data_IF_204227810773
#
_entry.id   IF_204227810773
#
_cell.length_a   1.000
_cell.length_b   1.000
_cell.length_c   1.000
_cell.angle_alpha   90.00
_cell.angle_beta   90.00
_cell.angle_gamma   90.00
#
_symmetry.space_group_name_H-M   'P 1'
#
loop_
_entity.id
_entity.type
_entity.pdbx_description
1 polymer ?
#
# COMPACT_ATOMS: atom_id res chain seq x y z
N UNK A 1 -36.57 24.15 -10.47
CA UNK A 1 -35.07 23.85 -11.52
C UNK A 1 -33.87 23.66 -10.82
N UNK A 2 -33.49 22.59 -10.81
CA UNK A 2 -32.21 22.80 -9.90
C UNK A 2 -31.31 22.80 -11.44
N UNK A 3 -30.36 24.24 -11.59
CA UNK A 3 -29.20 23.92 -12.52
C UNK A 3 -28.47 23.19 -12.52
N UNK A 4 -28.12 21.80 -13.25
CA UNK A 4 -26.85 21.15 -13.30
C UNK A 4 -26.07 22.26 -13.74
N UNK A 5 -24.87 22.30 -13.25
CA UNK A 5 -23.37 23.16 -13.27
C UNK A 5 -22.47 21.57 -14.64
N UNK A 6 -22.86 21.89 -15.65
CA UNK A 6 -21.69 20.81 -16.07
C UNK A 6 -20.35 21.73 -16.39
N UNK A 7 -19.35 21.19 -15.53
CA UNK A 7 -17.90 21.26 -15.94
C UNK A 7 -17.54 20.31 -16.69
N UNK A 8 -17.59 20.90 -17.86
CA UNK A 8 -16.98 20.44 -18.74
C UNK A 8 -15.34 20.27 -18.85
N UNK A 9 -14.39 19.45 -18.04
CA UNK A 9 -12.55 19.65 -17.77
C UNK A 9 -12.30 19.81 -19.29
N UNK A 10 -12.09 20.12 -19.74
CA UNK A 10 -11.37 20.51 -21.14
C UNK A 10 -10.18 19.77 -20.66
N UNK A 11 -10.20 18.24 -21.65
CA UNK A 11 -9.07 17.00 -21.57
C UNK A 11 -7.84 17.81 -22.20
N UNK A 12 -6.78 18.10 -21.24
CA UNK A 12 -5.61 18.88 -22.08
C UNK A 12 -4.73 17.26 -22.70
N UNK A 13 -4.83 17.33 -24.14
CA UNK A 13 -4.03 16.42 -24.96
C UNK A 13 -2.55 16.80 -24.63
N UNK A 14 -1.93 15.77 -24.64
CA UNK A 14 -0.65 15.89 -24.85
C UNK A 14 0.52 16.00 -26.28
N UNK A 15 0.82 17.23 -26.73
CA UNK A 15 0.91 17.45 -27.97
C UNK A 15 2.52 17.18 -28.51
N UNK A 16 3.44 17.57 -27.72
CA UNK A 16 4.75 17.90 -27.35
C UNK A 16 5.33 16.62 -27.21
N UNK A 17 6.83 16.39 -28.15
CA UNK A 17 7.37 15.28 -28.15
C UNK A 17 8.63 15.49 -27.21
N UNK A 18 8.98 14.41 -26.60
CA UNK A 18 10.40 13.69 -25.75
C UNK A 18 10.69 12.97 -26.65
N UNK A 19 12.15 12.56 -27.12
CA UNK A 19 12.50 11.89 -28.34
C UNK A 19 14.17 11.56 -27.36
N UNK A 20 14.65 10.26 -27.26
CA UNK A 20 15.81 10.14 -27.05
C UNK A 20 16.33 8.88 -28.20
N UNK A 21 18.15 8.68 -28.28
CA UNK A 21 18.18 7.85 -29.17
C UNK A 21 18.46 6.82 -27.94
N UNK A 22 18.81 5.93 -28.72
CA UNK A 22 18.85 4.47 -26.93
C UNK A 22 19.45 3.34 -28.50
N UNK A 23 20.36 2.63 -27.77
CA UNK A 23 20.30 1.12 -28.00
C UNK A 23 19.39 -0.06 -28.41
N UNK A 24 19.25 -0.90 -28.78
CA UNK A 24 18.17 -1.99 -28.74
C UNK A 24 18.20 -2.77 -27.35
N UNK A 25 19.59 -2.53 -26.87
CA UNK A 25 19.63 -3.10 -25.40
C UNK A 25 19.15 -2.07 -24.24
N UNK A 26 18.97 -0.79 -24.26
CA UNK A 26 18.64 -0.01 -23.15
C UNK A 26 16.71 0.33 -23.97
N UNK A 27 16.33 0.19 -25.30
CA UNK A 27 14.79 -0.25 -25.37
C UNK A 27 14.32 -1.37 -24.83
N UNK A 28 15.35 -2.89 -24.90
CA UNK A 28 14.38 -3.61 -24.29
C UNK A 28 14.52 -3.44 -23.05
N UNK A 29 15.51 -3.37 -22.04
CA UNK A 29 15.59 -3.10 -20.30
C UNK A 29 14.10 -2.27 -20.26
N UNK A 30 14.43 -0.63 -21.11
CA UNK A 30 13.22 -0.25 -20.37
C UNK A 30 11.66 -0.88 -20.99
N UNK A 31 11.54 -1.53 -21.52
CA UNK A 31 10.05 -1.65 -22.64
C UNK A 31 10.12 -2.95 -21.45
N UNK A 32 10.78 -3.70 -19.96
CA UNK A 32 10.56 -4.66 -19.53
C UNK A 32 10.06 -4.05 -17.76
N UNK A 33 11.18 -3.20 -17.96
CA UNK A 33 10.63 -2.02 -16.63
C UNK A 33 9.05 -1.81 -16.92
N UNK A 34 8.62 -1.07 -17.68
CA UNK A 34 7.03 -0.72 -18.05
C UNK A 34 6.25 -1.59 -17.87
N UNK A 35 6.74 -2.90 -19.00
CA UNK A 35 5.68 -4.03 -18.67
C UNK A 35 5.79 -4.20 -16.82
N UNK A 36 6.78 -4.83 -16.12
CA UNK A 36 6.55 -5.06 -14.72
C UNK A 36 5.82 -4.12 -14.02
N UNK A 37 5.95 -2.49 -14.20
CA UNK A 37 5.10 -1.50 -13.55
C UNK A 37 3.85 -1.26 -14.14
N UNK A 38 3.35 -2.25 -15.00
CA UNK A 38 1.90 -2.49 -15.78
C UNK A 38 1.93 -0.73 -16.51
N UNK A 39 3.00 -0.34 -17.01
CA UNK A 39 3.10 0.97 -17.83
C UNK A 39 3.22 0.66 -19.27
N UNK A 40 2.73 1.65 -20.13
CA UNK A 40 3.28 1.77 -21.52
C UNK A 40 4.49 2.10 -21.37
N UNK A 41 5.33 1.79 -22.57
CA UNK A 41 6.67 2.53 -22.58
C UNK A 41 6.82 4.32 -22.06
N UNK A 42 6.04 4.72 -23.00
CA UNK A 42 5.59 6.56 -23.04
C UNK A 42 5.40 6.96 -21.14
N UNK A 43 4.38 5.75 -21.22
CA UNK A 43 3.91 6.30 -19.43
C UNK A 43 4.89 6.35 -18.59
N UNK A 44 5.45 5.22 -18.59
CA UNK A 44 7.12 4.79 -17.66
C UNK A 44 7.97 6.00 -17.76
N UNK A 45 8.33 5.81 -19.18
CA UNK A 45 9.41 6.88 -19.16
C UNK A 45 8.85 8.59 -18.92
N UNK A 46 8.36 9.00 -19.21
CA UNK A 46 7.26 10.30 -18.38
C UNK A 46 7.32 10.31 -17.34
N UNK A 47 6.94 8.75 -16.51
CA UNK A 47 6.91 9.50 -14.98
C UNK A 47 8.27 8.96 -14.74
N UNK A 48 9.11 8.68 -14.63
CA UNK A 48 10.56 8.65 -14.83
C UNK A 48 11.26 10.33 -14.90
N UNK A 49 10.96 10.72 -15.80
CA UNK A 49 11.29 11.69 -16.61
C UNK A 49 10.98 12.92 -15.32
N UNK A 50 9.89 13.01 -15.00
CA UNK A 50 9.03 13.87 -14.28
C UNK A 50 9.59 13.68 -12.48
N UNK A 51 10.79 12.55 -12.38
CA UNK A 51 10.84 12.74 -10.84
C UNK A 51 10.04 11.46 -10.38
N UNK A 52 9.27 10.86 -10.72
CA UNK A 52 8.24 9.86 -10.48
C UNK A 52 9.24 8.32 -10.24
N UNK A 53 8.66 7.63 -9.48
CA UNK A 53 9.52 6.20 -9.79
C UNK A 53 8.23 5.01 -9.54
N UNK A 54 7.84 4.78 -10.78
CA UNK A 54 7.29 4.07 -10.91
C UNK A 54 7.31 2.36 -10.42
N UNK A 55 6.62 1.92 -9.28
CA UNK A 55 6.93 0.74 -8.73
C UNK A 55 6.52 -0.38 -9.39
N UNK A 56 7.29 -1.63 -9.62
CA UNK A 56 6.71 -2.39 -9.88
C UNK A 56 5.28 -3.44 -9.30
N UNK A 57 4.28 -3.81 -10.41
CA UNK A 57 3.22 -3.87 -9.95
C UNK A 57 3.10 -5.64 -9.06
N UNK A 58 2.80 -5.46 -8.04
CA UNK A 58 2.18 -6.70 -7.38
C UNK A 58 1.73 -7.69 -7.89
N UNK A 59 1.76 -9.19 -7.84
CA UNK A 59 1.79 -10.25 -8.14
C UNK A 59 0.22 -10.98 -7.93
N UNK A 60 -0.76 -11.76 -8.51
CA UNK A 60 -1.87 -11.81 -7.61
C UNK A 60 -1.99 -12.16 -6.15
N UNK A 61 -0.47 -13.06 -6.35
CA UNK A 61 -0.47 -14.10 -4.84
C UNK A 61 0.21 -13.19 -4.18
N UNK A 62 0.64 -11.77 -4.12
CA UNK A 62 1.46 -11.25 -3.16
C UNK A 62 -0.15 -10.47 -3.06
N UNK A 63 -0.79 -9.75 -3.69
CA UNK A 63 -2.41 -9.14 -3.36
C UNK A 63 -2.80 -9.91 -2.58
N UNK A 64 -3.22 -11.46 -2.38
CA UNK A 64 -3.72 -11.75 -2.00
C UNK A 64 -2.97 -11.83 -0.67
N UNK A 65 -2.07 -12.07 -0.65
CA UNK A 65 -1.36 -12.19 1.00
C UNK A 65 -1.12 -10.68 1.87
N UNK A 66 -1.25 -9.27 0.94
CA UNK A 66 -1.50 -8.07 1.44
C UNK A 66 -2.92 -8.19 1.96
N UNK A 67 -4.15 -8.47 0.91
CA UNK A 67 -5.60 -8.75 1.82
C UNK A 67 -5.31 -9.60 3.09
N UNK A 68 -5.13 -10.70 3.27
CA UNK A 68 -5.04 -11.83 3.96
C UNK A 68 -4.36 -11.23 5.42
N UNK A 69 -3.02 -10.41 5.03
CA UNK A 69 -2.21 -9.47 6.44
C UNK A 69 -3.29 -8.79 6.82
N UNK A 70 -3.82 -7.82 5.94
CA UNK A 70 -5.01 -6.86 6.32
C UNK A 70 -5.79 -7.37 7.23
N UNK A 71 -6.66 -8.35 7.30
CA UNK A 71 -7.73 -8.72 7.65
C UNK A 71 -6.80 -9.25 8.87
N UNK A 72 -5.80 -10.29 8.88
CA UNK A 72 -5.34 -10.27 10.14
C UNK A 72 -4.81 -9.14 11.14
N UNK A 73 -4.05 -8.46 10.76
CA UNK A 73 -4.45 -7.06 11.70
C UNK A 73 -5.61 -6.34 11.74
N UNK A 74 -6.60 -6.16 10.85
CA UNK A 74 -8.20 -5.72 11.93
C UNK A 74 -8.19 -6.75 12.46
N UNK A 75 -7.98 -7.99 12.68
CA UNK A 75 -9.05 -8.93 13.90
C UNK A 75 -7.57 -8.54 15.06
N UNK A 76 -6.42 -8.56 14.85
CA UNK A 76 -5.33 -8.25 16.04
C UNK A 76 -5.79 -7.13 17.04
N UNK A 77 -6.48 -6.10 15.69
CA UNK A 77 -6.42 -4.70 16.12
C UNK A 77 -7.92 -5.09 17.89
N UNK A 78 -8.85 -5.84 16.98
CA UNK A 78 -10.10 -5.92 17.50
C UNK A 78 -10.13 -6.56 18.94
N UNK A 79 -8.98 -7.86 18.89
CA UNK A 79 -8.57 -8.88 20.28
C UNK A 79 -8.11 -7.79 21.09
N UNK A 80 -6.94 -6.98 20.58
CA UNK A 80 -6.37 -6.55 21.37
C UNK A 80 -7.17 -5.18 22.07
N UNK A 81 -7.84 -4.45 21.31
CA UNK A 81 -8.95 -3.29 22.01
C UNK A 81 -9.91 -4.17 23.13
N UNK A 82 -10.36 -5.38 22.96
CA UNK A 82 -11.80 -6.20 23.92
C UNK A 82 -10.65 -6.64 24.77
N UNK A 83 -9.24 -6.95 24.75
CA UNK A 83 -8.40 -7.37 26.12
C UNK A 83 -7.97 -6.12 26.62
N UNK A 84 -7.54 -4.95 26.08
CA UNK A 84 -7.58 -3.58 26.67
C UNK A 84 -8.84 -2.99 27.52
N UNK A 85 -10.58 -3.61 27.00
CA UNK A 85 -11.20 -2.92 27.90
C UNK A 85 -11.69 -3.81 28.88
N UNK A 86 -11.43 -4.73 29.30
CA UNK A 86 -11.22 -5.63 30.28
C UNK A 86 -10.28 -4.87 31.13
N UNK A 87 -11.27 -5.20 32.37
CA UNK A 87 -10.88 -4.23 33.76
C UNK A 87 -9.79 -4.76 34.22
N UNK A 88 -8.76 -4.40 34.95
CA UNK A 88 -7.36 -4.45 35.40
C UNK A 88 -7.34 -5.62 36.21
N UNK A 89 -8.07 -5.39 37.18
CA UNK A 89 -8.67 -6.57 38.42
C UNK A 89 -9.27 -7.91 37.61
N UNK A 90 -10.39 -7.57 36.81
CA UNK A 90 -10.83 -8.77 36.01
C UNK A 90 -9.81 -9.58 34.85
N UNK A 91 -8.59 -8.86 34.92
CA UNK A 91 -7.59 -9.40 33.24
C UNK A 91 -7.00 -10.79 34.28
N UNK A 92 -6.80 -10.79 35.15
CA UNK A 92 -6.00 -12.34 35.78
C UNK A 92 -7.03 -13.26 36.02
N UNK A 93 -8.08 -12.92 35.75
CA UNK A 93 -9.21 -13.67 36.16
C UNK A 93 -9.54 -14.63 34.78
N UNK A 94 -9.41 -14.19 33.25
CA UNK A 94 -9.53 -14.67 31.82
C UNK A 94 -8.12 -14.96 31.88
N UNK A 95 -6.81 -14.55 31.96
CA UNK A 95 -5.71 -15.06 31.41
C UNK A 95 -4.28 -15.75 32.46
N UNK A 96 -4.83 -15.55 33.87
CA UNK A 96 -3.88 -16.53 34.93
C UNK A 96 -2.68 -15.75 35.35
N UNK A 97 -1.90 -15.17 33.87
CA UNK A 97 -0.55 -14.45 34.00
C UNK A 97 -1.06 -13.04 32.99
N UNK A 98 -0.98 -12.17 34.08
CA UNK A 98 -1.34 -10.51 33.77
C UNK A 98 0.05 -9.85 33.12
N UNK A 99 1.52 -10.47 33.39
CA UNK A 99 2.44 -10.18 32.70
C UNK A 99 2.51 -10.26 31.54
N UNK A 100 1.87 -11.99 31.08
CA UNK A 100 2.06 -12.19 29.71
C UNK A 100 1.13 -11.21 28.82
N UNK A 101 -0.02 -11.22 29.50
CA UNK A 101 -1.16 -10.21 28.51
C UNK A 101 -0.28 -8.98 28.36
N UNK A 102 0.13 -8.81 28.81
CA UNK A 102 1.06 -6.70 29.01
C UNK A 102 1.86 -6.99 27.83
N UNK A 103 2.89 -8.18 28.15
CA UNK A 103 3.66 -8.28 27.19
C UNK A 103 3.41 -8.91 25.70
N UNK A 104 2.17 -9.61 25.57
CA UNK A 104 1.86 -9.39 24.33
C UNK A 104 0.80 -9.14 23.89
N UNK A 105 0.66 -7.95 24.44
CA UNK A 105 -0.17 -6.37 24.39
C UNK A 105 1.01 -5.46 23.30
N UNK A 106 2.23 -5.45 24.19
CA UNK A 106 3.15 -5.00 23.93
C UNK A 106 3.45 -4.98 22.21
N UNK A 107 3.57 -6.91 22.10
CA UNK A 107 3.89 -7.79 20.79
C UNK A 107 3.28 -6.87 20.03
N UNK A 108 1.66 -7.12 19.98
CA UNK A 108 0.43 -7.34 18.76
C UNK A 108 0.62 -5.84 18.90
N UNK A 109 0.87 -4.22 19.53
CA UNK A 109 1.48 -2.83 19.18
C UNK A 109 2.52 -3.33 17.86
N UNK A 110 3.64 -3.77 18.29
CA UNK A 110 4.69 -3.92 17.56
C UNK A 110 3.75 -4.04 15.90
N UNK A 111 3.79 -5.50 15.68
CA UNK A 111 3.39 -5.75 14.90
C UNK A 111 2.09 -5.17 14.05
N UNK A 112 1.25 -4.43 14.63
CA UNK A 112 -0.05 -3.87 14.00
C UNK A 112 0.76 -2.27 13.55
N UNK A 113 1.61 -1.83 14.33
CA UNK A 113 2.64 -0.70 13.84
C UNK A 113 3.51 -1.08 12.55
N UNK A 114 4.31 -2.63 12.13
CA UNK A 114 5.35 -2.84 11.54
C UNK A 114 4.36 -2.86 10.10
N UNK A 115 3.02 -3.31 10.30
CA UNK A 115 1.84 -3.13 9.30
C UNK A 115 1.51 -2.03 8.29
N UNK A 116 1.16 -1.42 9.33
CA UNK A 116 1.15 -0.10 8.89
C UNK A 116 2.23 0.90 8.55
N UNK A 117 3.45 0.29 8.32
CA UNK A 117 4.62 0.92 7.90
C UNK A 117 4.80 0.63 6.24
N UNK A 118 4.86 -0.99 6.38
CA UNK A 118 4.87 -1.86 5.33
C UNK A 118 3.27 -1.17 4.20
N UNK A 119 2.00 -1.19 4.79
CA UNK A 119 1.19 -0.52 4.25
C UNK A 119 1.17 0.83 3.27
N UNK A 120 1.75 1.94 3.73
CA UNK A 120 2.28 3.01 3.57
C UNK A 120 3.12 3.16 2.66
N UNK A 121 4.29 2.68 3.14
CA UNK A 121 5.07 1.80 2.14
C UNK A 121 4.57 1.39 1.03
N UNK A 122 4.00 0.77 0.56
CA UNK A 122 3.66 0.14 -0.78
C UNK A 122 2.13 1.43 -1.52
N UNK A 123 1.96 1.91 -0.59
CA UNK A 123 1.01 3.53 -0.90
C UNK A 123 1.72 4.67 -1.74
N UNK A 124 2.49 4.61 -1.00
CA UNK A 124 3.66 6.27 -0.90
C UNK A 124 4.69 5.99 -1.62
#
# INVERSE_FOLDING_TARGET
MKKKKNTDKKITRRTLRLEARVTEQEYTQVAELAKTCGLSMSGYIRRTALGQHPRQRLTNREVEALCSLTDARGDLIRIAAAVKSIQADKRAIYFSDTRFVEQWMRAATQLINRWSQIENYLTE
#
